data_IF_525234037299
#
_entry.id   IF_525234037299
#
_cell.length_a   1.000
_cell.length_b   1.000
_cell.length_c   1.000
_cell.angle_alpha   90.00
_cell.angle_beta   90.00
_cell.angle_gamma   90.00
#
_symmetry.space_group_name_H-M   'P 1'
#
loop_
_entity.id
_entity.type
_entity.pdbx_description
1 polymer ?
#
# COMPACT_ATOMS: atom_id res chain seq x y z
N UNK A 1 19.06 -35.01 -3.00
CA UNK A 1 18.56 -32.97 -3.02
C UNK A 1 18.63 -32.29 -2.30
N UNK A 2 19.19 -31.46 -1.98
CA UNK A 2 19.79 -30.42 -0.76
C UNK A 2 19.16 -29.38 -1.16
N UNK A 3 17.92 -28.89 -0.30
CA UNK A 3 17.20 -27.20 -0.30
C UNK A 3 18.35 -26.52 0.35
N UNK A 4 18.81 -25.91 -0.29
CA UNK A 4 19.63 -24.85 -0.32
C UNK A 4 19.09 -23.73 1.09
N UNK A 5 20.36 -23.83 1.78
CA UNK A 5 20.00 -23.19 3.10
C UNK A 5 20.11 -21.71 3.04
N UNK A 6 19.80 -20.56 2.39
CA UNK A 6 20.09 -19.63 1.92
C UNK A 6 18.97 -18.53 2.94
N UNK A 7 18.03 -19.06 2.93
CA UNK A 7 17.25 -18.14 3.89
C UNK A 7 17.08 -17.93 5.84
N UNK A 8 17.67 -18.88 6.07
CA UNK A 8 17.98 -18.63 7.50
C UNK A 8 18.87 -17.97 8.34
N UNK A 9 19.28 -17.07 7.43
CA UNK A 9 20.38 -15.79 8.41
C UNK A 9 19.48 -14.45 7.65
N UNK A 10 18.58 -14.43 6.60
CA UNK A 10 18.60 -13.01 6.16
C UNK A 10 17.46 -12.23 7.68
N UNK A 11 16.73 -12.51 8.06
CA UNK A 11 15.94 -12.15 8.94
C UNK A 11 16.07 -12.62 10.40
N UNK A 12 16.99 -11.78 11.38
CA UNK A 12 16.86 -11.92 12.44
C UNK A 12 16.51 -11.29 13.33
N UNK A 13 15.65 -11.45 14.35
CA UNK A 13 14.94 -10.83 15.50
C UNK A 13 13.77 -10.64 16.36
N UNK A 14 13.23 -9.93 16.83
CA UNK A 14 11.81 -9.72 16.93
C UNK A 14 10.51 -9.46 15.61
N UNK A 15 10.09 -10.27 15.95
CA UNK A 15 8.69 -10.00 14.82
C UNK A 15 7.29 -9.76 15.16
N UNK A 16 6.60 -8.64 15.08
CA UNK A 16 5.10 -7.60 15.17
C UNK A 16 4.55 -8.63 14.11
N UNK A 17 3.26 -9.22 14.19
CA UNK A 17 2.49 -9.88 13.30
C UNK A 17 1.12 -9.35 13.98
N UNK A 18 0.89 -8.67 13.31
CA UNK A 18 -0.79 -8.28 14.21
C UNK A 18 -1.79 -9.42 14.48
N UNK A 19 -1.97 -10.68 13.27
CA UNK A 19 -3.05 -11.73 13.66
C UNK A 19 -2.20 -12.75 14.83
N UNK A 20 -0.71 -12.52 15.63
CA UNK A 20 -0.30 -13.60 16.17
C UNK A 20 -0.12 -12.87 17.84
N UNK A 21 0.42 -11.34 17.56
CA UNK A 21 0.92 -10.67 18.60
C UNK A 21 -0.88 -9.54 19.05
N UNK A 22 -2.00 -9.55 18.27
CA UNK A 22 -3.29 -8.86 19.01
C UNK A 22 -4.07 -10.11 19.36
N UNK A 23 -4.41 -9.98 20.33
CA UNK A 23 -6.25 -10.66 20.55
C UNK A 23 -7.03 -10.72 19.75
N UNK A 24 -7.08 -11.44 18.59
CA UNK A 24 -8.31 -10.77 17.75
C UNK A 24 -9.82 -10.69 18.05
N UNK A 25 -10.17 -11.21 19.19
CA UNK A 25 -11.44 -11.83 19.96
C UNK A 25 -11.84 -9.78 19.85
N UNK A 26 -12.49 -9.77 19.25
CA UNK A 26 -13.59 -8.36 19.15
C UNK A 26 -14.16 -7.70 20.11
N UNK A 27 -14.30 -9.06 21.81
CA UNK A 27 -14.94 -8.77 22.73
C UNK A 27 -13.46 -8.11 23.77
N UNK A 28 -12.55 -8.65 23.51
CA UNK A 28 -10.91 -7.95 24.40
C UNK A 28 -10.80 -6.50 24.38
N UNK A 29 -10.35 -6.09 25.29
CA UNK A 29 -10.61 -4.98 25.31
C UNK A 29 -9.21 -4.05 24.54
N UNK A 30 -7.79 -5.33 24.64
CA UNK A 30 -6.27 -4.96 24.07
C UNK A 30 -6.27 -4.85 22.93
N UNK A 31 -7.58 -5.35 22.05
CA UNK A 31 -7.64 -5.06 20.28
C UNK A 31 -7.37 -3.73 20.09
N UNK A 32 -8.43 -3.47 20.62
CA UNK A 32 -8.82 -1.15 20.51
C UNK A 32 -7.71 -0.48 20.73
N UNK A 33 -6.90 -0.88 22.25
CA UNK A 33 -5.65 -0.55 22.46
C UNK A 33 -4.40 -0.77 21.23
N UNK A 34 -4.21 -2.06 20.62
CA UNK A 34 -2.92 -2.45 19.98
C UNK A 34 -3.58 -1.92 18.41
N UNK A 35 -4.67 -1.88 18.24
CA UNK A 35 -5.07 -0.47 16.81
C UNK A 35 -4.88 1.11 17.13
N UNK A 36 -4.74 1.16 18.51
CA UNK A 36 -4.05 2.63 18.53
C UNK A 36 -2.72 2.56 18.31
N UNK A 37 -1.81 1.91 18.44
CA UNK A 37 -0.75 1.74 18.49
C UNK A 37 -0.31 1.32 17.27
N UNK A 38 -0.90 0.65 16.19
CA UNK A 38 -0.31 0.00 14.98
C UNK A 38 -0.11 1.05 13.95
N UNK A 39 0.42 2.39 14.38
CA UNK A 39 1.23 3.54 13.58
C UNK A 39 2.46 3.59 14.39
N UNK A 40 2.31 3.82 15.30
CA UNK A 40 3.91 3.75 16.35
C UNK A 40 4.47 2.36 15.94
N UNK A 41 4.04 1.61 16.17
CA UNK A 41 4.53 0.13 16.23
C UNK A 41 5.21 -0.18 14.43
N UNK A 42 4.57 0.04 13.38
CA UNK A 42 5.04 0.33 12.03
C UNK A 42 6.22 1.04 12.23
N UNK A 43 5.20 2.57 12.60
CA UNK A 43 6.83 3.78 12.24
C UNK A 43 7.75 3.96 12.84
N UNK A 44 8.09 2.70 13.94
CA UNK A 44 8.75 2.55 14.93
C UNK A 44 10.15 1.04 14.42
N UNK A 45 9.52 0.51 14.02
CA UNK A 45 9.81 -1.04 12.99
C UNK A 45 11.20 -0.62 12.59
N UNK A 46 12.20 -1.51 12.33
CA UNK A 46 13.58 -1.36 11.45
C UNK A 46 12.94 -1.52 9.79
N UNK A 47 12.30 -1.93 9.98
CA UNK A 47 11.92 -3.26 8.42
C UNK A 47 10.52 -3.64 8.77
N UNK A 48 9.77 -2.74 7.55
CA UNK A 48 8.30 -3.70 7.41
C UNK A 48 8.30 -4.76 6.01
N UNK A 49 7.88 -5.84 6.41
CA UNK A 49 7.35 -6.88 5.67
C UNK A 49 6.13 -6.84 4.90
N UNK A 50 6.25 -6.50 3.20
CA UNK A 50 5.33 -6.36 3.36
C UNK A 50 5.08 -8.22 2.06
N UNK A 51 4.34 -8.80 3.08
CA UNK A 51 4.42 -10.17 2.18
C UNK A 51 3.13 -10.34 1.35
N UNK A 52 2.95 -10.05 -0.09
CA UNK A 52 1.90 -9.95 -0.99
C UNK A 52 1.31 -11.30 -1.24
N UNK A 53 1.33 -12.58 -0.64
CA UNK A 53 0.87 -13.74 -1.01
C UNK A 53 1.97 -14.75 -1.02
N UNK A 54 1.84 -15.94 -1.68
CA UNK A 54 2.65 -17.12 -1.91
C UNK A 54 3.22 -17.14 -3.60
N UNK A 55 3.97 -17.24 -3.83
CA UNK A 55 4.44 -17.18 -5.18
C UNK A 55 4.76 -18.28 -5.67
N UNK A 56 5.11 -18.34 -7.07
CA UNK A 56 4.99 -19.34 -8.45
C UNK A 56 5.99 -18.87 -9.17
N UNK A 57 6.60 -19.56 -10.49
CA UNK A 57 7.94 -19.67 -11.15
C UNK A 57 7.54 -18.49 -12.27
N UNK A 58 5.92 -17.99 -12.28
CA UNK A 58 5.47 -16.67 -13.03
C UNK A 58 5.86 -15.42 -12.47
N UNK A 59 5.45 -15.57 -11.26
CA UNK A 59 4.99 -14.30 -10.31
C UNK A 59 6.57 -14.14 -9.51
N UNK A 60 7.42 -15.09 -9.51
CA UNK A 60 8.93 -15.11 -8.98
C UNK A 60 9.87 -14.82 -9.82
N UNK A 61 8.86 -14.66 -11.63
CA UNK A 61 9.85 -14.35 -12.41
C UNK A 61 9.79 -12.81 -12.82
N UNK A 62 8.38 -12.32 -12.60
CA UNK A 62 7.92 -11.21 -12.73
C UNK A 62 8.59 -10.45 -11.18
N UNK A 63 8.40 -10.57 -10.05
CA UNK A 63 9.58 -10.00 -8.81
C UNK A 63 11.11 -9.91 -9.40
N UNK A 64 11.52 -10.43 -9.86
CA UNK A 64 13.07 -10.12 -10.36
C UNK A 64 12.67 -9.74 -11.50
N UNK A 65 12.38 -9.63 -12.58
CA UNK A 65 12.16 -8.88 -13.76
C UNK A 65 11.78 -7.18 -13.22
N UNK A 66 11.00 -6.80 -12.23
CA UNK A 66 10.38 -6.06 -11.64
C UNK A 66 12.31 -5.12 -11.18
N UNK A 67 12.88 -6.14 -9.80
CA UNK A 67 13.84 -5.69 -9.52
C UNK A 67 15.04 -5.58 -10.19
N UNK A 68 15.39 -5.99 -11.52
CA UNK A 68 16.27 -5.42 -12.32
C UNK A 68 16.19 -4.27 -13.22
N UNK A 69 14.38 -3.51 -13.10
CA UNK A 69 14.57 -2.39 -13.92
C UNK A 69 15.14 -1.23 -13.84
N UNK A 70 15.79 -0.75 -14.43
CA UNK A 70 16.18 0.55 -14.01
C UNK A 70 15.49 1.92 -13.47
N UNK A 71 15.17 1.62 -11.76
CA UNK A 71 14.55 2.96 -11.52
C UNK A 71 15.28 4.63 -11.67
N UNK A 72 14.90 4.85 -12.98
CA UNK A 72 15.48 5.82 -13.42
C UNK A 72 14.19 6.88 -14.12
N UNK A 73 12.76 6.45 -14.26
CA UNK A 73 11.83 6.95 -14.54
C UNK A 73 11.21 8.15 -14.36
N UNK A 74 11.33 8.21 -12.77
CA UNK A 74 10.85 9.75 -11.84
C UNK A 74 11.92 10.30 -12.25
N UNK A 75 13.29 10.42 -12.73
CA UNK A 75 14.56 11.32 -12.85
C UNK A 75 14.16 11.52 -14.77
N UNK A 76 14.12 11.11 -15.26
CA UNK A 76 13.78 10.81 -16.65
C UNK A 76 12.34 11.94 -16.87
N UNK A 77 11.64 11.77 -15.92
CA UNK A 77 9.84 12.81 -16.34
C UNK A 77 10.79 13.87 -15.85
N UNK A 78 11.53 14.16 -15.00
CA UNK A 78 11.92 15.42 -14.44
C UNK A 78 13.04 15.99 -15.30
N UNK A 79 13.59 15.46 -15.55
CA UNK A 79 14.66 15.84 -16.72
C UNK A 79 13.54 15.94 -18.07
N UNK A 80 12.63 16.04 -18.14
CA UNK A 80 11.92 15.93 -19.77
C UNK A 80 12.23 14.40 -21.06
N UNK A 81 12.98 13.74 -20.62
CA UNK A 81 13.31 12.66 -21.24
C UNK A 81 12.72 11.22 -20.94
N UNK A 82 11.41 11.64 -21.06
CA UNK A 82 10.88 10.17 -20.13
C UNK A 82 9.95 9.20 -21.62
N UNK A 83 10.34 10.18 -22.71
CA UNK A 83 9.24 9.45 -23.95
C UNK A 83 10.20 8.20 -24.32
N UNK A 84 11.29 8.80 -24.77
CA UNK A 84 12.28 7.29 -25.15
C UNK A 84 12.39 6.48 -24.29
N UNK A 85 12.28 6.67 -22.95
CA UNK A 85 12.66 5.61 -21.76
C UNK A 85 11.04 4.49 -22.06
N UNK A 86 10.11 5.48 -22.17
CA UNK A 86 8.84 4.52 -22.03
C UNK A 86 9.01 3.94 -23.31
N UNK A 87 9.29 4.43 -24.83
CA UNK A 87 9.04 3.63 -25.73
C UNK A 87 10.34 2.08 -25.62
N UNK A 88 11.45 2.52 -25.25
CA UNK A 88 11.89 1.21 -24.71
C UNK A 88 11.34 0.11 -24.01
N UNK A 89 11.03 1.16 -22.55
CA UNK A 89 10.30 0.07 -21.50
C UNK A 89 8.97 -0.45 -22.59
N UNK A 90 8.15 -0.21 -23.11
CA UNK A 90 6.93 -0.74 -23.63
C UNK A 90 7.60 -1.77 -24.36
N UNK A 91 8.36 -1.96 -25.35
CA UNK A 91 8.93 -3.17 -26.33
C UNK A 91 9.60 -4.30 -25.20
N UNK A 92 9.84 -4.32 -23.89
CA UNK A 92 10.57 -5.28 -23.27
C UNK A 92 9.22 -5.62 -22.36
N UNK A 93 8.50 -4.82 -21.83
CA UNK A 93 7.29 -5.17 -20.61
C UNK A 93 6.15 -5.95 -21.19
N UNK A 94 5.96 -5.83 -22.59
CA UNK A 94 5.15 -6.15 -23.58
C UNK A 94 5.17 -8.19 -22.96
N UNK A 95 6.48 -8.41 -23.63
CA UNK A 95 6.56 -9.85 -23.40
C UNK A 95 6.44 -10.44 -21.63
N UNK A 96 6.50 -9.84 -20.66
CA UNK A 96 6.21 -9.87 -19.20
C UNK A 96 4.65 -9.15 -18.50
N UNK A 97 4.36 -8.57 -19.37
CA UNK A 97 2.92 -7.53 -18.72
C UNK A 97 1.98 -9.02 -17.75
N UNK A 98 1.62 -9.71 -18.16
CA UNK A 98 1.25 -10.45 -17.64
C UNK A 98 1.39 -11.36 -16.60
N UNK A 99 2.79 -11.46 -16.46
CA UNK A 99 3.17 -11.81 -15.27
C UNK A 99 3.11 -11.21 -14.00
N UNK A 100 3.85 -9.72 -14.28
CA UNK A 100 3.73 -8.57 -13.80
C UNK A 100 2.35 -7.99 -13.42
N UNK A 101 1.26 -8.26 -14.43
CA UNK A 101 -0.34 -8.59 -14.13
C UNK A 101 -0.90 -8.93 -12.62
N UNK A 102 -0.28 -10.70 -12.19
CA UNK A 102 -0.33 -11.16 -11.13
C UNK A 102 0.11 -10.66 -9.73
N UNK A 103 1.23 -9.89 -9.90
CA UNK A 103 1.76 -8.90 -9.04
C UNK A 103 0.78 -7.94 -8.67
N UNK A 104 0.25 -7.42 -9.11
CA UNK A 104 -0.62 -6.32 -9.18
C UNK A 104 -2.02 -6.50 -8.36
N UNK A 105 -2.06 -7.93 -9.05
CA UNK A 105 -3.49 -8.46 -8.63
C UNK A 105 -3.68 -8.67 -7.15
N UNK A 106 -2.62 -9.27 -6.61
CA UNK A 106 -2.90 -9.77 -5.11
C UNK A 106 -3.54 -9.36 -4.52
N UNK A 107 -4.32 -10.10 -3.63
CA UNK A 107 -5.46 -9.63 -2.68
C UNK A 107 -4.92 -8.83 -1.66
N UNK A 108 -3.12 -8.83 -1.33
CA UNK A 108 -2.50 -7.70 -0.23
C UNK A 108 -2.91 -6.38 -0.75
N UNK A 109 -2.97 -6.07 -1.93
CA UNK A 109 -3.05 -4.69 -2.43
C UNK A 109 -4.31 -4.08 -1.87
N UNK A 110 -5.28 -4.71 -2.29
CA UNK A 110 -6.95 -4.05 -2.39
C UNK A 110 -7.24 -3.86 -0.30
N UNK A 111 -6.39 -4.43 0.55
CA UNK A 111 -6.58 -4.33 1.88
C UNK A 111 -6.51 -2.71 2.67
N UNK A 112 -7.29 -1.88 3.38
CA UNK A 112 -7.53 -1.26 3.44
C UNK A 112 -6.26 -0.89 4.50
N UNK A 113 -5.79 -1.85 5.63
CA UNK A 113 -4.97 -1.81 6.08
C UNK A 113 -3.42 -1.53 6.31
N UNK A 114 -3.23 -2.12 4.89
CA UNK A 114 -1.49 -1.69 3.90
C UNK A 114 -1.53 0.36 4.16
N UNK A 115 -2.25 0.71 3.66
CA UNK A 115 -2.17 1.93 3.86
C UNK A 115 -1.52 2.71 5.07
N UNK A 116 -1.73 2.31 6.17
CA UNK A 116 -1.34 2.14 7.45
C UNK A 116 0.40 1.91 7.62
N UNK A 117 -0.03 0.56 6.88
CA UNK A 117 1.73 -0.41 7.30
C UNK A 117 2.52 0.50 6.59
N UNK A 118 2.18 0.52 5.66
CA UNK A 118 3.22 1.04 4.09
C UNK A 118 3.34 2.27 4.24
N UNK A 119 2.44 3.54 5.19
CA UNK A 119 2.80 4.94 5.66
C UNK A 119 3.50 5.28 6.26
N UNK A 120 3.09 4.21 7.33
CA UNK A 120 3.90 4.01 8.57
C UNK A 120 5.80 4.22 8.47
N UNK A 121 6.12 2.88 8.19
CA UNK A 121 7.28 2.04 7.66
C UNK A 121 7.79 3.56 7.49
N UNK A 122 9.12 3.01 7.99
CA UNK A 122 10.66 4.01 7.62
C UNK A 122 11.08 3.29 6.40
N UNK A 123 11.34 1.85 6.25
CA UNK A 123 12.02 1.18 5.50
C UNK A 123 10.59 -0.04 5.22
N UNK A 124 10.77 -0.88 3.79
CA UNK A 124 9.81 -1.55 3.53
C UNK A 124 10.34 -2.28 2.22
N UNK A 125 10.37 -3.68 2.60
CA UNK A 125 10.52 -5.00 1.53
C UNK A 125 9.14 -5.28 1.29
N UNK A 126 8.66 -5.56 -0.45
CA UNK A 126 7.73 -6.47 -0.77
C UNK A 126 8.35 -7.90 -1.17
N UNK A 127 7.66 -8.81 -0.41
CA UNK A 127 7.59 -10.21 -0.18
C UNK A 127 6.70 -11.08 -1.08
N UNK A 128 7.43 -12.07 -2.04
CA UNK A 128 6.32 -12.43 -2.92
C UNK A 128 6.75 -13.62 -3.05
N UNK A 129 6.36 -14.99 -2.54
CA UNK A 129 7.06 -16.44 -2.63
C UNK A 129 8.22 -16.26 -1.99
N UNK A 130 9.72 -17.00 -2.39
CA UNK A 130 10.95 -17.06 -2.46
C UNK A 130 11.67 -15.40 -3.11
N UNK A 131 11.04 -14.25 -3.96
CA UNK A 131 11.64 -13.49 -4.18
C UNK A 131 10.90 -12.15 -3.31
N UNK A 132 11.76 -11.11 -3.42
CA UNK A 132 11.77 -9.57 -2.44
C UNK A 132 12.01 -8.71 -3.16
N UNK A 133 11.84 -7.14 -3.04
CA UNK A 133 12.20 -6.08 -3.59
C UNK A 133 12.16 -4.88 -2.61
N UNK A 134 12.88 -3.74 -2.94
CA UNK A 134 12.79 -2.50 -1.98
C UNK A 134 11.20 -2.01 -2.39
N UNK A 135 10.25 -1.39 -1.51
CA UNK A 135 9.34 -0.59 -2.06
C UNK A 135 9.49 0.38 -2.40
N UNK A 136 10.07 1.14 -2.72
CA UNK A 136 10.67 1.60 -3.77
C UNK A 136 10.96 1.58 -5.05
N UNK A 137 11.85 0.50 -5.24
CA UNK A 137 12.10 -0.48 -6.18
C UNK A 137 11.07 -0.62 -7.42
N UNK A 138 9.36 -1.17 -6.33
CA UNK A 138 8.03 -1.37 -6.96
C UNK A 138 7.61 -0.23 -7.31
N UNK A 139 7.45 0.60 -6.54
CA UNK A 139 7.15 1.88 -6.49
C UNK A 139 7.34 2.98 -8.01
N UNK A 140 8.51 2.71 -8.14
CA UNK A 140 9.38 3.79 -9.36
C UNK A 140 8.72 2.99 -10.37
N UNK A 141 8.75 1.06 -10.12
CA UNK A 141 8.21 0.52 -11.10
C UNK A 141 6.29 0.47 -12.03
N UNK A 142 5.96 0.27 -10.76
CA UNK A 142 4.63 0.65 -11.10
C UNK A 142 4.17 2.18 -11.40
N UNK A 143 4.32 3.39 -11.23
CA UNK A 143 4.69 4.42 -11.72
C UNK A 143 4.49 4.76 -13.16
N UNK A 144 5.96 3.69 -13.51
CA UNK A 144 6.26 3.66 -14.87
C UNK A 144 5.37 3.12 -16.09
N UNK A 145 4.64 1.49 -15.29
CA UNK A 145 3.97 1.37 -15.68
C UNK A 145 2.39 2.07 -15.78
N UNK A 146 1.96 3.21 -15.01
CA UNK A 146 1.10 3.70 -14.84
C UNK A 146 1.11 4.92 -16.28
N UNK A 147 2.18 5.51 -16.21
CA UNK A 147 2.57 6.37 -16.79
C UNK A 147 2.43 5.80 -18.76
N UNK A 148 2.72 4.36 -18.68
CA UNK A 148 2.64 4.10 -20.12
C UNK A 148 1.16 4.16 -20.29
N UNK A 149 0.56 3.42 -19.70
CA UNK A 149 -0.61 3.44 -20.15
C UNK A 149 -1.95 4.08 -20.44
N UNK A 150 -1.16 5.72 -19.60
CA UNK A 150 -1.68 7.09 -20.20
C UNK A 150 -1.15 7.17 -21.43
N UNK A 151 0.05 6.80 -21.71
CA UNK A 151 0.95 7.48 -23.05
C UNK A 151 0.18 7.28 -24.63
N UNK A 152 0.51 8.16 -24.60
CA UNK A 152 -0.27 8.16 -26.82
C UNK A 152 0.13 6.58 -27.06
N UNK A 153 0.77 5.95 -26.73
CA UNK A 153 0.86 4.33 -27.52
C UNK A 153 -0.48 3.49 -27.43
N UNK A 154 -1.10 3.38 -28.35
CA UNK A 154 -2.47 2.32 -28.59
C UNK A 154 -2.18 1.07 -28.83
N UNK A 155 -0.94 0.21 -28.61
CA UNK A 155 -0.72 -0.79 -28.72
C UNK A 155 -0.58 -1.59 -27.52
N UNK A 156 0.18 -0.22 -26.34
CA UNK A 156 0.32 -0.88 -24.71
C UNK A 156 -1.22 -1.10 -24.46
N UNK A 157 -1.98 -0.10 -24.63
CA UNK A 157 -3.73 -0.48 -24.01
C UNK A 157 -4.01 -1.32 -24.81
N UNK A 158 -3.75 -1.87 -25.90
CA UNK A 158 -4.62 -3.75 -26.27
C UNK A 158 -3.82 -4.30 -25.64
N UNK A 159 -2.44 -4.75 -24.97
CA UNK A 159 -1.47 -5.69 -24.37
C UNK A 159 -1.94 -5.53 -22.98
N UNK A 160 -2.14 -4.17 -22.38
CA UNK A 160 -2.09 -4.16 -20.92
C UNK A 160 -3.79 -3.96 -20.70
N UNK A 161 -5.17 -4.87 -21.05
CA UNK A 161 -6.20 -4.32 -20.69
C UNK A 161 -6.62 -4.29 -19.42
N UNK A 162 -5.58 -5.26 -18.51
CA UNK A 162 -5.71 -6.29 -17.73
C UNK A 162 -4.98 -6.28 -16.21
N UNK A 163 -4.42 -4.84 -16.46
CA UNK A 163 -3.16 -4.68 -15.04
C UNK A 163 -4.05 -3.82 -14.11
N UNK A 164 -5.15 -4.03 -13.61
CA UNK A 164 -5.67 -4.12 -12.68
C UNK A 164 -5.42 -3.64 -11.15
N UNK A 165 -4.54 -3.10 -10.70
CA UNK A 165 -3.99 -2.92 -9.80
C UNK A 165 -5.15 -2.66 -8.69
N UNK A 166 -5.35 -3.36 -7.79
CA UNK A 166 -6.19 -3.61 -6.61
C UNK A 166 -6.51 -2.28 -5.76
N UNK A 167 -5.57 -1.26 -5.83
CA UNK A 167 -5.01 0.14 -5.29
C UNK A 167 -4.32 0.79 -6.55
N UNK A 168 -5.28 2.10 -6.97
CA UNK A 168 -4.41 2.66 -7.42
C UNK A 168 -3.04 3.10 -7.22
N UNK A 169 -2.54 3.12 -8.82
CA UNK A 169 -0.68 3.11 -8.00
C UNK A 169 -0.46 4.91 -7.68
N UNK A 170 -1.13 5.68 -8.28
CA UNK A 170 -1.02 6.84 -7.08
C UNK A 170 -0.52 6.99 -6.03
N UNK A 171 -1.98 6.63 -5.64
CA UNK A 171 -2.34 6.44 -3.90
C UNK A 171 -1.09 5.86 -3.46
N UNK A 172 -0.43 4.78 -3.71
CA UNK A 172 0.70 4.02 -2.93
C UNK A 172 1.61 4.70 -3.61
N UNK A 173 2.08 5.81 -4.51
CA UNK A 173 2.93 7.07 -4.33
C UNK A 173 3.05 8.15 -3.93
N UNK A 174 1.81 8.37 -3.69
CA UNK A 174 1.68 9.32 -2.25
C UNK A 174 2.09 8.82 -0.67
N UNK A 175 1.33 7.51 -0.29
CA UNK A 175 2.34 6.97 0.42
C UNK A 175 3.75 6.62 0.24
N UNK A 176 4.43 6.51 -0.55
CA UNK A 176 5.76 6.20 -0.35
C UNK A 176 6.24 7.58 0.01
N UNK A 177 6.31 8.46 -0.61
CA UNK A 177 6.35 9.97 -0.74
C UNK A 177 5.90 10.56 0.59
N UNK A 178 5.40 9.82 1.54
CA UNK A 178 5.24 10.22 2.86
C UNK A 178 3.91 11.64 2.83
N UNK A 179 3.04 12.02 1.78
CA UNK A 179 2.48 12.94 0.94
C UNK A 179 1.02 12.72 2.09
N UNK A 180 0.80 12.09 2.33
CA UNK A 180 -0.43 11.27 3.50
C UNK A 180 -0.82 11.98 4.74
N UNK A 181 0.54 12.52 5.60
CA UNK A 181 0.66 13.22 6.60
C UNK A 181 0.28 14.26 6.80
N UNK A 182 -0.55 14.53 5.48
CA UNK A 182 -1.05 16.04 5.34
C UNK A 182 -2.37 15.77 5.60
N UNK A 183 -2.75 14.52 5.00
CA UNK A 183 -4.66 14.44 4.72
C UNK A 183 -5.67 14.00 6.02
N UNK A 184 -6.61 14.78 6.00
CA UNK A 184 -7.45 15.40 6.98
C UNK A 184 -8.50 13.82 6.54
N UNK A 185 -8.98 13.33 7.67
CA UNK A 185 -9.81 11.95 7.43
C UNK A 185 -11.22 11.43 5.80
N UNK A 186 -11.37 12.71 5.67
CA UNK A 186 -12.35 12.98 4.54
C UNK A 186 -11.22 13.00 3.29
N UNK A 187 -10.39 13.25 3.09
CA UNK A 187 -9.80 12.86 1.73
C UNK A 187 -9.01 11.50 2.20
N UNK A 188 -8.69 11.31 3.12
CA UNK A 188 -8.25 9.50 3.37
C UNK A 188 -9.58 8.83 2.79
N UNK A 189 -10.57 9.14 3.19
CA UNK A 189 -12.06 8.16 2.77
C UNK A 189 -11.99 7.90 1.19
N UNK A 190 -11.84 9.64 1.05
CA UNK A 190 -12.23 9.81 -0.45
C UNK A 190 -11.29 8.69 -1.58
N UNK A 191 -9.23 8.78 -1.03
CA UNK A 191 -8.64 8.00 -2.01
C UNK A 191 -8.87 7.13 -1.23
N UNK A 192 -9.18 6.51 -0.65
CA UNK A 192 -9.41 4.92 0.19
C UNK A 192 -10.59 4.26 -0.62
N UNK A 193 -11.38 4.86 -0.63
CA UNK A 193 -12.98 4.24 -1.04
C UNK A 193 -13.09 2.79 -1.27
N UNK A 194 -12.58 2.57 -2.44
CA UNK A 194 -12.67 1.31 -3.13
C UNK A 194 -11.34 0.33 -2.34
N UNK A 195 -11.11 0.46 -1.21
CA UNK A 195 -10.23 -0.47 -0.52
C UNK A 195 -11.46 -1.31 0.33
N UNK A 196 -10.59 -2.68 0.59
CA UNK A 196 -11.26 -3.83 1.33
C UNK A 196 -11.33 -3.58 2.63
N UNK A 197 -11.72 -3.35 3.22
CA UNK A 197 -12.52 -3.17 4.47
C UNK A 197 -13.00 -4.92 5.23
N UNK A 198 -12.32 -4.91 6.32
CA UNK A 198 -13.00 -6.80 6.73
C UNK A 198 -14.47 -6.10 7.55
N UNK A 199 -14.69 -7.55 7.63
CA UNK A 199 -16.24 -7.85 8.31
C UNK A 199 -16.65 -6.28 9.52
N UNK A 200 -16.05 -5.86 10.12
CA UNK A 200 -15.99 -4.83 10.99
C UNK A 200 -16.41 -3.36 10.37
N UNK A 201 -17.36 -2.60 9.76
CA UNK A 201 -17.19 -1.51 9.57
C UNK A 201 -16.73 -0.32 9.92
N UNK A 202 -16.45 -0.30 11.28
CA UNK A 202 -15.51 0.45 12.43
C UNK A 202 -13.68 0.11 11.41
N UNK A 203 -13.96 -0.54 11.69
CA UNK A 203 -12.26 -1.26 10.91
C UNK A 203 -11.72 0.23 9.82
N UNK A 204 -13.00 0.47 9.05
CA UNK A 204 -12.58 1.32 8.10
C UNK A 204 -12.28 3.05 8.67
N UNK A 205 -12.77 3.72 9.65
CA UNK A 205 -12.08 4.33 10.55
C UNK A 205 -11.19 4.22 11.04
N UNK A 206 -11.08 3.29 12.09
CA UNK A 206 -9.97 3.05 12.74
C UNK A 206 -8.18 2.90 11.94
N UNK A 207 -8.62 2.15 11.01
CA UNK A 207 -7.24 1.84 9.91
C UNK A 207 -6.83 3.38 9.19
N UNK A 208 -7.73 4.77 9.13
CA UNK A 208 -7.72 5.69 8.27
C UNK A 208 -6.90 6.52 9.26
N UNK A 209 -7.60 6.87 10.57
CA UNK A 209 -7.22 7.22 12.01
C UNK A 209 -6.08 7.63 12.51
N UNK A 210 -5.63 6.44 11.86
CA UNK A 210 -4.19 5.79 12.36
C UNK A 210 -3.32 6.66 11.28
N UNK A 211 -3.61 7.09 10.44
CA UNK A 211 -2.83 8.34 9.13
C UNK A 211 -2.99 9.70 9.57
N UNK A 212 -4.22 10.22 10.39
CA UNK A 212 -4.72 11.53 10.45
C UNK A 212 -3.57 11.89 11.30
N UNK A 213 -3.03 12.97 11.28
CA UNK A 213 -1.85 13.84 11.62
C UNK A 213 -2.33 15.16 12.69
N UNK A 214 -2.86 16.00 11.84
CA UNK A 214 -4.02 17.75 12.00
C UNK A 214 -5.25 17.37 11.50
N UNK A 215 -6.11 18.33 11.90
CA UNK A 215 -7.38 18.45 11.18
C UNK A 215 -8.47 17.35 11.67
N UNK A 216 -9.52 17.35 10.35
CA UNK A 216 -10.61 17.10 11.39
C UNK A 216 -10.49 15.06 11.45
N UNK A 217 -10.59 14.74 12.32
CA UNK A 217 -10.46 13.10 12.34
C UNK A 217 -9.90 12.70 13.46
N UNK A 218 -8.87 13.98 13.96
CA UNK A 218 -7.73 13.85 14.62
C UNK A 218 -8.81 13.38 16.57
N UNK A 219 -9.61 14.44 16.88
CA UNK A 219 -10.42 13.96 17.94
C UNK A 219 -11.38 13.16 17.83
N UNK A 220 -11.60 12.64 17.06
CA UNK A 220 -12.53 11.42 16.69
C UNK A 220 -12.00 10.11 17.50
N UNK A 221 -12.56 9.71 18.77
CA UNK A 221 -12.11 8.65 19.28
C UNK A 221 -13.03 7.09 19.44
N UNK A 222 -12.58 6.59 18.73
CA UNK A 222 -13.30 5.36 17.97
C UNK A 222 -14.06 4.16 18.81
N UNK A 223 -12.86 4.57 20.52
CA UNK A 223 -13.64 3.67 21.35
C UNK A 223 -14.65 3.94 22.10
N UNK A 224 -15.26 5.74 21.93
CA UNK A 224 -16.71 5.88 22.53
C UNK A 224 -17.84 5.25 21.76
N UNK A 225 -17.61 4.68 20.48
CA UNK A 225 -18.90 4.31 19.66
C UNK A 225 -19.23 2.23 19.84
N UNK A 226 -19.46 1.64 20.08
CA UNK A 226 -20.05 0.78 20.79
C UNK A 226 -20.41 0.32 19.30
N UNK A 227 -21.21 0.86 18.15
CA UNK A 227 -21.28 0.22 16.55
C UNK A 227 -21.13 1.00 15.86
N UNK A 228 -20.88 0.55 14.55
CA UNK A 228 -20.23 0.79 13.18
C UNK A 228 -21.13 2.64 12.50
N UNK A 229 -22.44 2.22 12.71
CA UNK A 229 -23.47 3.60 12.62
C UNK A 229 -23.08 4.61 13.60
N UNK A 230 -22.65 4.13 14.42
CA UNK A 230 -22.73 5.37 15.46
C UNK A 230 -21.11 6.63 15.59
N UNK A 231 -20.43 5.19 15.08
CA UNK A 231 -18.58 5.84 14.72
C UNK A 231 -18.85 6.57 13.48
N UNK A 232 -19.48 5.56 12.44
CA UNK A 232 -19.41 6.48 10.59
C UNK A 232 -20.58 8.06 10.89
N UNK A 233 -21.56 7.84 11.49
CA UNK A 233 -22.08 9.27 12.08
C UNK A 233 -21.22 10.80 12.92
N UNK A 234 -20.52 10.14 13.70
CA UNK A 234 -19.45 10.99 14.44
C UNK A 234 -18.87 11.38 13.12
N UNK A 235 -17.89 10.30 12.58
CA UNK A 235 -16.83 10.76 11.46
C UNK A 235 -17.50 11.51 10.21
N UNK A 236 -18.75 11.15 9.61
CA UNK A 236 -19.25 12.28 8.74
C UNK A 236 -19.26 13.67 9.35
N UNK A 237 -20.24 14.42 10.67
CA UNK A 237 -20.08 15.06 11.20
C UNK A 237 -18.77 15.96 11.15
N UNK A 238 -17.66 15.10 12.48
CA UNK A 238 -16.61 15.66 11.83
C UNK A 238 -15.99 15.99 10.73
N UNK A 239 -16.06 14.92 9.43
CA UNK A 239 -15.48 15.35 8.27
C UNK A 239 -16.70 16.71 7.53
N UNK A 240 -17.79 17.45 7.72
CA UNK A 240 -18.59 17.98 7.70
C UNK A 240 -18.27 19.44 8.82
N UNK A 241 -18.16 19.30 9.47
CA UNK A 241 -17.66 20.63 10.24
C UNK A 241 -16.48 21.48 10.21
N UNK A 242 -15.92 21.09 9.18
CA UNK A 242 -14.62 21.58 8.38
C UNK A 242 -14.44 22.99 8.13
N UNK A 243 -15.37 23.67 7.97
CA UNK A 243 -16.15 24.57 7.35
C UNK A 243 -15.88 25.59 8.68
N UNK A 244 -15.86 25.35 10.12
CA UNK A 244 -15.70 26.68 10.98
C UNK A 244 -14.18 26.07 11.75
N UNK A 245 -13.38 26.22 10.76
CA UNK A 245 -11.33 25.71 11.49
C UNK A 245 -10.94 26.19 11.01
N UNK A 246 -11.49 27.30 10.24
CA UNK A 246 -10.01 27.96 9.00
C UNK A 246 -10.59 29.63 9.46
N UNK A 247 -10.35 30.03 10.51
CA UNK A 247 -9.90 31.76 10.67
C UNK A 247 -8.50 32.06 11.58
#
# INVERSE_FOLDING_TARGET
MRRSNRHEERWSGWFWIDALCIIQDDEHPEKDIQIKFMPKIYGGAREVIAWIGPGDSITDAAMRYIRNQPSTFLRAVAEGTAEARLESFENTFRDVAFCVRDIFNKSYWGRLWILQELAMAQNTTIVCGNEELPWKTFIDFATQVAAADFGPSKTLRRAQGEVAAKQPVWLLTLIYEKRTRGLNLAELVFLSKDSVCGRDKKDYIRALLGMVQEGSGWRLDPEKHRSACSMLSHATRVMIDVRSWHV
#
